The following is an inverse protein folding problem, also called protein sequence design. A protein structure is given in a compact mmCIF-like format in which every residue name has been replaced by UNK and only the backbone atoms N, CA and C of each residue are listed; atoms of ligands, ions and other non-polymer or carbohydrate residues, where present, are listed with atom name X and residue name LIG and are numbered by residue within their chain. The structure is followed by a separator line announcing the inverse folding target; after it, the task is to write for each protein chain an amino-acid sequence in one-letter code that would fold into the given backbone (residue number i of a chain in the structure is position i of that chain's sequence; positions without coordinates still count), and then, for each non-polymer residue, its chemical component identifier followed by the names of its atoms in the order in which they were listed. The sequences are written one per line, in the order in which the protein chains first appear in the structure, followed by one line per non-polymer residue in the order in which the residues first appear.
data_IF_241983368693
#
_entry.id   IF_241983368693
#
_cell.length_a   1.000
_cell.length_b   1.000
_cell.length_c   1.000
_cell.angle_alpha   90.00
_cell.angle_beta   90.00
_cell.angle_gamma   90.00
#
_symmetry.space_group_name_H-M   'P 1'
#
loop_
_entity.id
_entity.type
_entity.pdbx_description
1 polymer ?
#
# COMPACT_ATOMS: atom_id res chain seq x y z
N UNK A 1 -10.35 16.09 -10.83
CA UNK A 1 -9.41 15.43 -9.14
C UNK A 1 -8.74 13.83 -9.60
N UNK A 2 -8.02 14.24 -9.63
CA UNK A 2 -7.03 12.90 -10.26
C UNK A 2 -6.69 12.15 -8.89
N UNK A 3 -7.71 10.69 -8.77
CA UNK A 3 -7.59 9.79 -7.39
C UNK A 3 -6.81 9.38 -8.24
N UNK A 4 -5.26 9.53 -7.31
CA UNK A 4 -4.01 8.61 -7.65
C UNK A 4 -4.06 7.43 -7.26
N UNK A 5 -4.16 6.28 -7.60
CA UNK A 5 -4.14 5.17 -6.96
C UNK A 5 -2.68 4.01 -6.98
N UNK A 6 -2.51 3.32 -5.64
CA UNK A 6 -1.37 2.85 -5.23
C UNK A 6 -1.72 1.26 -5.61
N UNK A 7 -0.60 0.29 -6.55
CA UNK A 7 -1.20 -0.22 -6.86
C UNK A 7 0.27 -1.23 -6.40
N UNK A 8 0.11 -2.18 -5.44
CA UNK A 8 1.27 -3.21 -4.76
C UNK A 8 0.98 -4.33 -5.30
N UNK A 9 2.28 -4.83 -6.13
CA UNK A 9 2.45 -6.49 -6.16
C UNK A 9 3.16 -7.39 -5.40
N UNK A 10 3.06 -8.15 -4.60
CA UNK A 10 3.92 -9.13 -3.79
C UNK A 10 4.52 -9.95 -4.83
N UNK A 11 5.41 -10.61 -4.23
CA UNK A 11 6.57 -11.59 -4.60
C UNK A 11 5.71 -13.18 -4.83
N UNK A 12 4.47 -12.96 -4.42
CA UNK A 12 3.81 -14.62 -4.35
C UNK A 12 3.25 -14.27 -5.31
N UNK A 13 2.67 -13.27 -5.84
CA UNK A 13 2.06 -12.49 -7.61
C UNK A 13 0.92 -12.20 -7.28
N UNK A 14 0.61 -12.11 -5.83
CA UNK A 14 -0.68 -11.03 -5.25
C UNK A 14 -0.67 -9.47 -6.25
N UNK A 15 -1.49 -9.27 -6.30
CA UNK A 15 -1.69 -7.76 -6.45
C UNK A 15 -2.87 -6.81 -5.90
N UNK A 16 -2.89 -5.82 -5.39
CA UNK A 16 -3.57 -5.04 -4.43
C UNK A 16 -3.60 -3.47 -4.93
N UNK A 17 -4.83 -3.08 -4.52
CA UNK A 17 -5.12 -1.71 -5.13
C UNK A 17 -5.53 -0.84 -4.35
N UNK A 18 -5.12 -0.29 -3.61
CA UNK A 18 -5.11 1.00 -2.44
C UNK A 18 -5.33 2.16 -3.42
N UNK A 19 -6.38 3.20 -2.74
CA UNK A 19 -6.58 4.63 -3.16
C UNK A 19 -5.30 5.45 -2.62
N UNK A 20 -4.45 5.73 -3.40
CA UNK A 20 -3.32 6.42 -2.52
C UNK A 20 -3.68 8.02 -2.16
N UNK A 21 -4.52 8.24 -1.79
CA UNK A 21 -5.26 9.36 -0.86
C UNK A 21 -4.97 9.13 0.75
N UNK A 22 -5.26 10.43 1.44
CA UNK A 22 -4.82 9.73 2.64
C UNK A 22 -5.04 8.87 3.66
N UNK A 23 -4.97 8.30 4.37
CA UNK A 23 -5.34 7.25 5.40
C UNK A 23 -6.36 8.17 6.22
N UNK A 24 -7.49 7.65 6.58
CA UNK A 24 -8.20 8.76 7.13
C UNK A 24 -7.58 8.60 8.93
N UNK A 25 -7.70 9.47 9.43
CA UNK A 25 -6.69 9.78 10.42
C UNK A 25 -4.94 9.98 10.45
N UNK A 26 -4.35 9.54 9.82
CA UNK A 26 -2.77 9.63 9.20
C UNK A 26 -2.67 10.67 8.02
N UNK A 27 -1.69 11.83 8.65
CA UNK A 27 -1.31 12.73 7.37
C UNK A 27 -0.21 12.33 6.74
N UNK A 28 0.42 10.95 7.08
CA UNK A 28 1.15 10.51 6.01
C UNK A 28 0.58 9.34 5.04
N UNK A 29 0.93 9.39 4.28
CA UNK A 29 0.12 9.09 2.78
C UNK A 29 0.70 7.51 2.99
N UNK A 30 -0.06 6.81 2.49
CA UNK A 30 -0.13 5.25 2.36
C UNK A 30 0.87 4.88 1.67
N UNK A 31 1.68 5.61 0.44
CA UNK A 31 2.79 5.12 -0.12
C UNK A 31 4.01 5.68 1.15
N UNK A 32 4.14 6.47 1.73
CA UNK A 32 5.08 6.63 2.50
C UNK A 32 5.22 5.31 3.64
N UNK A 33 4.02 4.99 4.33
CA UNK A 33 4.01 3.65 4.98
C UNK A 33 4.14 1.90 4.32
N UNK A 34 3.71 2.59 3.06
CA UNK A 34 4.28 1.35 2.64
C UNK A 34 5.93 1.43 2.35
N UNK A 35 6.71 2.66 1.67
CA UNK A 35 8.05 2.37 1.71
C UNK A 35 8.77 2.06 2.88
N UNK A 36 8.47 2.50 3.97
CA UNK A 36 9.00 2.66 5.39
C UNK A 36 8.65 1.02 5.90
N UNK A 37 7.26 -0.21 5.21
CA UNK A 37 7.30 -0.76 5.63
C UNK A 37 8.81 -2.15 4.34
N UNK A 38 8.41 -1.41 3.24
CA UNK A 38 9.50 -2.31 2.57
C UNK A 38 10.77 -2.25 2.99
N UNK A 39 11.38 -0.77 3.92
CA UNK A 39 12.76 -0.67 3.63
C UNK A 39 12.68 -0.91 5.25
N UNK A 40 12.41 -1.40 5.90
CA UNK A 40 12.65 -1.92 7.93
C UNK A 40 11.93 -3.02 7.37
N UNK A 41 11.06 -3.89 6.75
CA UNK A 41 10.71 -4.78 7.01
C UNK A 41 9.51 -5.20 7.90
N UNK A 42 8.71 -3.83 7.83
CA UNK A 42 7.39 -4.21 9.10
C UNK A 42 6.16 -4.70 8.13
N UNK A 43 5.41 -5.36 9.25
CA UNK A 43 3.83 -5.14 8.45
C UNK A 43 3.88 -3.93 8.00
N UNK A 44 2.85 -3.79 6.81
CA UNK A 44 2.14 -2.54 6.05
C UNK A 44 0.75 -3.34 6.49
N UNK A 45 -0.38 -2.24 6.92
CA UNK A 45 -1.62 -2.79 7.25
C UNK A 45 -2.69 -1.35 6.65
N UNK A 46 -3.51 -1.59 5.27
CA UNK A 46 -3.98 -0.99 4.75
C UNK A 46 -5.70 -0.98 4.26
N UNK A 47 -6.25 -0.17 4.11
CA UNK A 47 -8.03 -0.67 3.47
C UNK A 47 -7.36 -0.56 2.10
N UNK A 48 -8.25 -1.30 1.03
CA UNK A 48 -8.10 -1.19 -0.41
C UNK A 48 -8.93 -0.72 -0.82
N UNK A 49 -9.06 -0.45 -2.23
CA UNK A 49 -10.23 -0.06 -2.69
C UNK A 49 -11.61 -0.40 -2.43
N UNK A 50 -11.47 -1.38 -2.21
CA UNK A 50 -12.98 -2.38 -2.10
C UNK A 50 -13.85 -2.12 -0.64
N UNK A 51 -12.49 -1.54 0.23
CA UNK A 51 -13.06 -0.87 1.51
C UNK A 51 -12.35 -2.59 2.46
N UNK A 52 -11.47 -3.11 1.97
CA UNK A 52 -11.02 -4.66 3.15
C UNK A 52 -9.74 -3.66 3.49
N UNK A 53 -10.04 -4.18 4.77
CA UNK A 53 -8.09 -4.28 5.39
C UNK A 53 -7.38 -5.39 5.29
N UNK A 54 -6.42 -5.10 4.33
CA UNK A 54 -4.64 -5.83 3.66
C UNK A 54 -3.69 -5.54 4.82
N UNK A 55 -3.11 -6.59 4.84
CA UNK A 55 -2.14 -6.98 5.48
C UNK A 55 -1.14 -7.80 4.92
N UNK A 56 0.53 -7.61 4.65
CA UNK A 56 1.37 -7.82 4.29
C UNK A 56 2.84 -7.63 4.57
N UNK A 57 3.93 -8.33 4.67
CA UNK A 57 5.09 -7.65 5.11
C UNK A 57 5.73 -6.82 3.94
N UNK A 58 6.59 -5.86 4.10
CA UNK A 58 6.85 -5.04 3.19
C UNK A 58 7.88 -5.70 2.90
N UNK A 59 8.79 -6.51 3.07
CA UNK A 59 9.97 -7.80 2.32
C UNK A 59 8.74 -8.16 1.31
N UNK A 60 7.95 -9.11 1.55
CA UNK A 60 6.84 -9.21 0.65
C UNK A 60 6.58 -9.01 -0.66
N UNK A 61 6.60 -7.80 -0.56
CA UNK A 61 6.71 -6.17 -1.98
C UNK A 61 8.01 -6.68 -2.90
N UNK A 62 7.50 -6.81 -4.04
CA UNK A 62 7.95 -7.27 -5.58
C UNK A 62 8.36 -5.66 -5.95
N UNK A 63 7.30 -4.94 -6.29
CA UNK A 63 6.81 -3.64 -6.47
C UNK A 63 5.64 -3.27 -6.47
N UNK A 64 5.72 -1.28 -5.89
CA UNK A 64 4.93 -0.50 -6.17
C UNK A 64 4.96 0.37 -7.40
N UNK A 65 3.41 0.74 -7.36
CA UNK A 65 2.96 1.95 -8.90
C UNK A 65 2.16 2.81 -8.42
N UNK A 66 2.08 3.82 -8.86
CA UNK A 66 1.09 4.89 -8.58
C UNK A 66 1.10 5.25 -10.03
N UNK A 67 -0.82 5.19 -10.41
CA UNK A 67 -1.60 5.17 -11.59
C UNK A 67 -2.25 6.52 -11.70
#
# INVERSE_FOLDING_TARGET
MSFESLIVKLKSGDTFYFPAGAVSGDPSTRVDNLRFAIENGTQFTSVDDYGVDREFNGYDVDNYHLA
#
